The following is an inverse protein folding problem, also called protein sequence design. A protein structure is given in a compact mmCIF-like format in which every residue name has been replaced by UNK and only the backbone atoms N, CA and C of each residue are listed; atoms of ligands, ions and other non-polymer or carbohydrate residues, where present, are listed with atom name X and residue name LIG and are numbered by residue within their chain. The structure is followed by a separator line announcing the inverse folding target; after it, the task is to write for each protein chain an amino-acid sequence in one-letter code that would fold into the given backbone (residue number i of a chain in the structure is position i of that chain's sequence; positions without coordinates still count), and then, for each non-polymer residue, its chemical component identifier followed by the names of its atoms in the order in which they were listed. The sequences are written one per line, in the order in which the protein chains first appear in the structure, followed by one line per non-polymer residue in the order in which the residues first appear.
data_IF_264283343344
#
_entry.id   IF_264283343344
#
_cell.length_a   1.000
_cell.length_b   1.000
_cell.length_c   1.000
_cell.angle_alpha   90.00
_cell.angle_beta   90.00
_cell.angle_gamma   90.00
#
_symmetry.space_group_name_H-M   'P 1'
#
loop_
_entity.id
_entity.type
_entity.pdbx_description
1 polymer ?
#
# COMPACT_ATOMS: atom_id res chain seq x y z
N UNK A 1 -24.41 22.15 -33.42
CA UNK A 1 -24.79 23.87 -33.13
C UNK A 1 -24.10 24.03 -31.43
N UNK A 2 -23.40 24.93 -31.31
CA UNK A 2 -21.98 24.99 -31.46
C UNK A 2 -20.85 25.28 -30.34
N UNK A 3 -19.71 24.79 -30.28
CA UNK A 3 -18.61 25.77 -30.73
C UNK A 3 -17.97 26.85 -28.93
N UNK A 4 -16.79 26.40 -28.41
CA UNK A 4 -15.96 26.97 -27.94
C UNK A 4 -14.91 26.31 -27.77
N UNK A 5 -13.47 26.00 -28.27
CA UNK A 5 -12.65 26.44 -28.63
C UNK A 5 -12.04 27.19 -27.63
N UNK A 6 -11.43 27.07 -26.87
CA UNK A 6 -10.34 27.97 -25.96
C UNK A 6 -8.76 27.73 -26.36
N UNK A 7 -8.17 28.23 -27.18
CA UNK A 7 -7.10 28.88 -27.49
C UNK A 7 -6.52 29.75 -26.84
N UNK A 8 -5.20 28.75 -26.18
CA UNK A 8 -3.90 29.94 -26.05
C UNK A 8 -3.49 30.44 -24.91
N UNK A 9 -2.44 30.17 -24.28
CA UNK A 9 -0.84 31.61 -24.16
C UNK A 9 -0.83 30.44 -23.41
N UNK A 10 0.68 29.66 -23.61
CA UNK A 10 1.83 30.49 -24.01
C UNK A 10 2.66 30.59 -22.85
N UNK A 11 3.76 30.18 -21.94
CA UNK A 11 4.55 30.84 -21.78
C UNK A 11 5.47 29.72 -21.72
N UNK A 12 6.47 29.61 -22.73
CA UNK A 12 8.18 28.57 -22.51
C UNK A 12 8.99 29.39 -22.38
N UNK A 13 9.56 28.95 -21.39
CA UNK A 13 10.79 29.30 -21.03
C UNK A 13 11.90 28.56 -21.58
N UNK A 14 12.15 29.09 -22.98
CA UNK A 14 13.34 28.13 -23.59
C UNK A 14 14.62 28.63 -23.02
N UNK A 15 15.62 27.95 -22.44
CA UNK A 15 17.06 28.10 -22.08
C UNK A 15 17.65 27.40 -23.20
N UNK A 16 18.28 28.48 -23.84
CA UNK A 16 19.06 27.63 -25.26
C UNK A 16 20.77 28.19 -24.81
N UNK A 17 21.01 26.96 -24.26
CA UNK A 17 22.78 26.51 -23.57
C UNK A 17 23.35 26.49 -25.56
N UNK A 18 24.30 27.17 -26.36
CA UNK A 18 24.26 27.28 -27.55
C UNK A 18 26.18 26.35 -27.03
N UNK A 19 26.57 25.25 -26.59
CA UNK A 19 27.74 24.80 -26.35
C UNK A 19 28.54 24.31 -27.77
N UNK A 20 29.93 24.51 -27.87
CA UNK A 20 30.65 24.47 -29.47
C UNK A 20 30.82 23.05 -29.01
N UNK A 21 30.59 22.18 -30.23
CA UNK A 21 30.91 20.54 -30.81
C UNK A 21 32.58 20.77 -30.41
N UNK A 22 32.83 19.64 -29.71
CA UNK A 22 34.03 18.89 -29.89
C UNK A 22 33.70 17.46 -29.77
N UNK A 23 33.96 17.02 -31.31
CA UNK A 23 34.35 15.31 -31.89
C UNK A 23 35.14 14.84 -30.51
N UNK A 24 35.08 13.83 -29.26
CA UNK A 24 35.93 12.64 -28.97
C UNK A 24 34.88 11.50 -28.72
N UNK A 25 35.64 10.74 -30.14
CA UNK A 25 35.09 9.09 -30.25
C UNK A 25 36.21 8.70 -29.04
N UNK A 26 35.61 8.05 -27.74
CA UNK A 26 36.01 6.95 -27.30
C UNK A 26 35.05 6.37 -26.58
N UNK A 27 34.64 4.79 -26.90
CA UNK A 27 34.58 4.08 -25.88
C UNK A 27 33.09 3.53 -25.91
N UNK A 28 32.50 2.42 -26.95
CA UNK A 28 31.57 1.92 -26.00
C UNK A 28 32.08 1.20 -24.99
N UNK A 29 31.77 1.78 -23.85
CA UNK A 29 31.71 1.52 -22.52
C UNK A 29 30.02 0.44 -23.01
N UNK A 30 30.18 -0.83 -23.07
CA UNK A 30 29.52 -1.91 -22.94
C UNK A 30 29.17 -1.98 -21.16
N UNK A 31 27.79 -1.08 -20.77
CA UNK A 31 27.73 -0.88 -19.40
C UNK A 31 27.27 -2.75 -19.01
N UNK A 32 28.02 -3.33 -18.59
CA UNK A 32 27.89 -4.22 -17.48
C UNK A 32 26.55 -3.92 -17.10
N UNK A 33 25.49 -5.00 -17.72
CA UNK A 33 24.45 -5.15 -16.77
C UNK A 33 25.18 -6.20 -15.83
N UNK A 34 25.76 -5.30 -14.64
CA UNK A 34 25.97 -6.02 -13.07
C UNK A 34 24.29 -6.24 -12.84
N UNK A 35 23.61 -7.35 -13.21
CA UNK A 35 22.46 -7.66 -12.39
C UNK A 35 23.04 -8.27 -11.48
N UNK A 36 23.56 -7.45 -10.25
CA UNK A 36 23.30 -7.55 -9.13
C UNK A 36 21.85 -8.04 -8.81
N UNK A 37 22.06 -9.34 -7.91
CA UNK A 37 20.70 -9.94 -7.82
C UNK A 37 19.95 -8.46 -7.06
N UNK A 38 18.87 -7.69 -7.28
CA UNK A 38 17.86 -6.85 -7.29
C UNK A 38 17.42 -6.83 -6.03
N UNK A 39 16.94 -8.02 -6.16
CA UNK A 39 16.49 -8.45 -4.83
C UNK A 39 17.16 -8.57 -3.04
N UNK A 40 18.58 -9.06 -3.47
CA UNK A 40 19.67 -8.79 -2.78
C UNK A 40 19.92 -7.34 -1.97
N UNK A 41 20.19 -6.94 -3.26
CA UNK A 41 20.22 -5.24 -3.79
C UNK A 41 19.29 -4.48 -2.48
N UNK A 42 17.49 -4.61 -3.05
CA UNK A 42 16.39 -4.23 -2.24
C UNK A 42 16.64 -4.23 -0.83
N UNK A 43 17.11 -5.88 -0.29
CA UNK A 43 17.20 -5.98 1.08
C UNK A 43 18.54 -5.60 1.87
N UNK A 44 18.80 -5.31 1.00
CA UNK A 44 20.15 -4.39 1.81
C UNK A 44 20.28 -2.85 1.72
N UNK A 45 19.15 -2.42 0.81
CA UNK A 45 19.14 -1.24 1.30
C UNK A 45 17.83 -1.01 2.11
N UNK A 46 16.92 -1.55 2.18
CA UNK A 46 15.75 -1.49 3.30
C UNK A 46 16.31 -2.40 4.97
N UNK A 47 17.12 -3.02 4.50
CA UNK A 47 17.80 -3.05 6.62
C UNK A 47 18.83 -1.94 6.91
N UNK A 48 18.92 -0.87 5.86
CA UNK A 48 19.60 0.66 6.35
C UNK A 48 18.68 1.32 7.15
N UNK A 49 17.25 0.86 6.31
CA UNK A 49 15.78 2.46 6.54
C UNK A 49 15.09 1.64 7.52
N UNK A 50 16.05 1.31 8.68
CA UNK A 50 15.55 0.85 9.74
C UNK A 50 15.35 1.60 11.42
N UNK A 51 15.69 2.83 10.94
CA UNK A 51 15.97 4.31 12.13
C UNK A 51 15.22 4.08 13.37
N UNK A 52 15.74 3.65 14.72
CA UNK A 52 14.68 4.08 15.76
C UNK A 52 14.04 5.29 16.08
N UNK A 53 14.91 6.03 15.26
CA UNK A 53 14.74 7.60 16.26
C UNK A 53 13.15 7.86 16.00
N UNK A 54 12.88 8.42 17.21
CA UNK A 54 11.87 9.29 17.92
C UNK A 54 10.67 9.67 16.93
N UNK A 55 9.67 9.10 16.24
CA UNK A 55 8.79 9.83 15.06
C UNK A 55 7.15 10.39 15.53
N UNK A 56 7.18 11.16 15.35
CA UNK A 56 5.17 11.95 15.19
C UNK A 56 4.74 11.87 13.65
N UNK A 57 3.67 11.56 13.98
CA UNK A 57 2.68 11.40 12.87
C UNK A 57 1.41 11.65 12.62
N UNK A 58 0.78 12.30 11.81
CA UNK A 58 -0.92 12.69 11.83
C UNK A 58 -1.32 11.74 10.81
N UNK A 59 -1.93 10.53 11.18
CA UNK A 59 -3.03 9.59 10.49
C UNK A 59 -4.04 9.82 10.17
N UNK A 60 -4.47 10.04 8.50
CA UNK A 60 -6.09 10.51 8.85
C UNK A 60 -6.64 9.07 7.66
N UNK A 61 -7.54 8.55 8.13
CA UNK A 61 -7.99 7.09 8.06
C UNK A 61 -9.62 7.30 7.22
N UNK A 62 -9.70 6.93 5.91
CA UNK A 62 -11.11 6.74 5.77
C UNK A 62 -11.73 5.67 5.26
N UNK A 63 -12.74 4.74 5.22
CA UNK A 63 -13.04 3.50 5.03
C UNK A 63 -14.47 3.74 4.35
N UNK A 64 -14.74 3.03 3.11
CA UNK A 64 -15.66 2.98 2.90
C UNK A 64 -16.02 1.52 2.55
N UNK A 65 -17.20 0.51 3.37
CA UNK A 65 -17.92 -0.52 3.01
C UNK A 65 -18.86 -0.42 2.22
N UNK A 66 -18.91 -2.13 1.39
CA UNK A 66 -20.33 -2.00 0.78
C UNK A 66 -20.70 -3.61 0.86
N UNK A 67 -21.32 -3.88 1.92
CA UNK A 67 -21.80 -5.17 1.51
C UNK A 67 -23.08 -5.38 1.11
N UNK A 68 -23.06 -6.81 0.47
CA UNK A 68 -24.12 -6.91 -0.99
C UNK A 68 -24.93 -7.94 -0.31
N UNK A 69 -26.18 -7.08 0.45
CA UNK A 69 -27.31 -8.53 0.97
C UNK A 69 -28.18 -8.27 -0.26
N UNK A 70 -29.31 -8.54 -0.83
CA UNK A 70 -30.26 -8.88 -1.57
C UNK A 70 -30.60 -8.00 -2.92
N UNK A 71 -30.17 -6.45 -2.22
CA UNK A 71 -30.83 -5.40 -2.98
C UNK A 71 -29.77 -3.94 -3.09
N UNK A 72 -28.26 -4.74 -3.02
CA UNK A 72 -27.67 -3.61 -3.53
C UNK A 72 -27.03 -3.17 -2.11
N UNK A 73 -26.10 -3.30 -1.16
CA UNK A 73 -25.87 -1.98 -0.16
C UNK A 73 -25.60 -0.86 -0.60
N UNK A 74 -25.60 0.12 0.01
CA UNK A 74 -24.90 1.31 0.21
C UNK A 74 -23.98 1.42 1.02
N UNK A 75 -22.67 1.93 0.31
CA UNK A 75 -21.92 2.01 1.09
C UNK A 75 -21.45 2.86 2.53
N UNK A 76 -21.33 2.02 3.28
CA UNK A 76 -21.37 3.34 4.55
C UNK A 76 -19.44 4.30 4.30
N UNK A 77 -20.01 4.82 5.35
CA UNK A 77 -18.30 6.00 5.23
C UNK A 77 -18.19 6.39 6.18
N UNK A 78 -16.91 5.66 6.90
CA UNK A 78 -16.09 6.46 8.17
C UNK A 78 -14.79 7.24 7.82
N UNK A 79 -14.62 7.99 8.96
CA UNK A 79 -13.46 8.83 8.59
C UNK A 79 -12.68 9.14 10.26
N UNK A 80 -11.67 8.56 10.44
CA UNK A 80 -11.21 8.85 11.45
C UNK A 80 -9.48 9.91 11.48
N UNK A 81 -9.44 10.54 12.22
CA UNK A 81 -7.58 11.30 12.86
C UNK A 81 -6.92 10.72 13.72
N UNK A 82 -5.81 10.45 13.68
CA UNK A 82 -5.00 10.01 14.59
C UNK A 82 -3.70 10.49 14.85
N UNK A 83 -3.29 11.05 16.23
CA UNK A 83 -2.19 11.32 16.09
C UNK A 83 -1.09 10.03 16.64
N UNK A 84 0.26 10.00 16.25
CA UNK A 84 0.38 8.55 16.32
C UNK A 84 1.93 8.86 17.07
N UNK A 85 2.47 8.63 18.27
CA UNK A 85 4.05 9.07 18.47
C UNK A 85 4.35 7.63 18.68
N UNK A 86 5.92 7.56 18.49
CA UNK A 86 7.11 6.46 18.33
C UNK A 86 8.39 7.12 19.15
N UNK A 87 8.28 6.09 20.09
CA UNK A 87 9.55 6.49 20.89
C UNK A 87 10.06 5.25 21.32
N UNK A 88 10.40 4.94 22.70
CA UNK A 88 10.12 3.42 23.30
C UNK A 88 8.89 2.80 23.47
N UNK A 89 7.89 3.48 22.42
CA UNK A 89 6.73 2.27 22.17
C UNK A 89 5.89 3.27 21.16
N UNK A 90 4.66 2.80 21.22
CA UNK A 90 3.35 2.78 20.39
C UNK A 90 2.80 3.58 21.23
N UNK A 91 2.43 5.41 20.90
CA UNK A 91 0.87 5.75 21.28
C UNK A 91 0.26 6.53 20.51
N UNK A 92 -1.24 6.01 20.31
CA UNK A 92 -2.53 6.53 19.15
C UNK A 92 -2.95 7.30 19.95
N UNK A 93 -3.61 8.23 19.99
CA UNK A 93 -3.96 9.26 20.46
C UNK A 93 -5.40 9.13 19.53
N UNK A 94 -7.03 9.16 19.78
CA UNK A 94 -8.34 8.78 19.43
C UNK A 94 -8.68 10.29 19.61
N UNK A 95 -9.46 10.97 18.93
CA UNK A 95 -10.51 12.20 19.46
C UNK A 95 -11.24 11.69 20.13
N UNK A 96 -11.63 12.40 21.34
CA UNK A 96 -12.98 12.08 21.96
C UNK A 96 -14.58 11.68 21.26
N UNK A 97 -14.49 12.78 20.51
CA UNK A 97 -15.99 12.80 19.77
C UNK A 97 -15.55 11.34 18.83
N UNK A 98 -15.30 11.16 17.90
CA UNK A 98 -14.64 9.45 17.23
C UNK A 98 -15.46 8.50 18.58
N UNK A 99 -14.79 8.70 19.37
CA UNK A 99 -15.19 7.43 20.52
C UNK A 99 -16.45 7.57 21.26
N UNK A 100 -17.01 8.59 21.19
CA UNK A 100 -18.11 9.06 21.61
C UNK A 100 -19.28 8.38 20.38
N UNK A 101 -18.91 8.53 18.83
CA UNK A 101 -20.01 8.69 18.08
C UNK A 101 -19.76 6.80 17.85
N UNK A 102 -18.63 6.26 17.85
CA UNK A 102 -18.39 5.24 17.70
C UNK A 102 -19.50 4.10 18.82
N UNK A 103 -19.62 4.69 20.43
CA UNK A 103 -19.97 4.05 21.36
C UNK A 103 -21.78 4.09 20.72
N UNK A 104 -22.18 5.03 20.54
CA UNK A 104 -23.20 5.88 20.18
C UNK A 104 -23.82 4.43 19.11
N UNK A 105 -23.05 4.38 17.28
CA UNK A 105 -23.12 3.56 17.25
C UNK A 105 -23.35 2.03 17.82
N UNK A 106 -22.76 1.64 18.02
CA UNK A 106 -22.62 0.50 19.52
C UNK A 106 -23.69 0.05 20.36
N UNK A 107 -24.12 0.93 20.81
CA UNK A 107 -25.36 1.26 21.95
C UNK A 107 -26.61 0.78 20.91
N UNK A 108 -27.03 1.99 19.48
CA UNK A 108 -27.47 1.33 18.76
C UNK A 108 -27.76 0.08 18.12
N UNK A 109 -27.10 -0.73 17.99
CA UNK A 109 -26.53 -1.94 17.00
C UNK A 109 -27.02 -2.82 18.45
N UNK A 110 -27.32 -2.57 19.34
CA UNK A 110 -27.50 -3.66 20.75
C UNK A 110 -29.13 -4.30 20.28
N UNK A 111 -30.05 -3.56 19.52
CA UNK A 111 -31.07 -3.77 19.44
C UNK A 111 -31.60 -4.05 18.07
N UNK A 112 -30.69 -3.62 17.33
CA UNK A 112 -30.95 -4.01 15.90
C UNK A 112 -29.26 -4.85 15.12
N UNK A 113 -29.47 -5.88 15.00
CA UNK A 113 -27.97 -6.49 14.69
C UNK A 113 -27.57 -6.34 13.50
N UNK A 114 -28.26 -5.57 12.36
CA UNK A 114 -28.43 -4.93 11.09
C UNK A 114 -27.79 -3.37 10.83
N UNK A 115 -27.84 -2.61 12.14
CA UNK A 115 -27.65 -1.39 12.25
C UNK A 115 -26.18 -1.26 12.12
N UNK A 116 -25.64 -0.06 11.16
CA UNK A 116 -24.22 0.28 10.40
C UNK A 116 -23.58 0.86 11.72
N UNK A 117 -22.53 -0.13 11.41
CA UNK A 117 -21.40 1.18 12.96
C UNK A 117 -20.09 1.05 12.38
N UNK A 118 -20.11 1.81 11.11
CA UNK A 118 -18.79 2.57 10.51
C UNK A 118 -17.89 2.87 11.33
N UNK A 119 -17.87 3.55 11.99
CA UNK A 119 -16.87 4.99 13.10
C UNK A 119 -16.46 3.13 13.84
N UNK A 120 -17.65 2.33 14.58
CA UNK A 120 -16.89 1.53 15.59
C UNK A 120 -15.85 0.38 14.85
N UNK A 121 -16.41 0.26 13.49
CA UNK A 121 -15.46 -1.15 12.39
C UNK A 121 -14.07 -0.58 12.09
N UNK A 122 -14.32 1.09 11.71
CA UNK A 122 -12.64 1.79 11.53
C UNK A 122 -12.42 1.45 12.72
N UNK A 123 -12.43 2.13 13.80
CA UNK A 123 -11.57 2.04 14.78
C UNK A 123 -10.78 0.61 15.58
N UNK A 124 -11.65 -0.37 15.14
CA UNK A 124 -11.42 -1.66 15.31
C UNK A 124 -10.81 -2.44 14.52
N UNK A 125 -10.73 -2.19 13.35
CA UNK A 125 -9.80 -2.60 12.26
C UNK A 125 -8.43 -1.96 11.55
N UNK A 126 -8.68 -0.74 11.54
CA UNK A 126 -7.53 0.04 11.01
C UNK A 126 -6.62 0.64 12.10
N UNK A 127 -6.98 0.61 13.35
CA UNK A 127 -6.14 1.10 14.67
C UNK A 127 -5.48 0.19 15.49
N UNK A 128 -4.74 -0.99 14.85
CA UNK A 128 -4.19 -2.06 15.30
C UNK A 128 -2.39 -1.40 15.71
N UNK A 129 -1.88 -1.89 16.79
CA UNK A 129 -0.70 -1.59 16.80
C UNK A 129 0.26 -1.89 15.78
N UNK A 130 0.17 -3.04 15.61
CA UNK A 130 0.81 -3.83 14.45
C UNK A 130 0.41 -3.43 12.78
N UNK A 131 -0.60 -3.14 12.41
CA UNK A 131 -0.81 -2.43 11.50
C UNK A 131 -0.18 -0.35 11.49
N UNK A 132 -0.25 0.07 12.58
CA UNK A 132 0.64 1.49 12.51
C UNK A 132 1.79 1.09 12.74
N UNK A 133 2.49 0.50 13.22
CA UNK A 133 4.32 0.07 13.56
C UNK A 133 4.39 -0.44 11.88
N UNK A 134 3.77 -1.15 11.09
CA UNK A 134 4.01 -1.39 9.85
C UNK A 134 3.82 -0.16 8.86
N UNK A 135 2.94 1.03 9.35
CA UNK A 135 3.16 2.07 8.76
C UNK A 135 4.35 2.96 8.79
N UNK A 136 5.02 3.00 9.84
CA UNK A 136 5.77 3.89 10.25
C UNK A 136 7.22 3.30 10.25
N UNK A 137 6.90 2.15 10.02
CA UNK A 137 8.40 1.54 10.21
C UNK A 137 8.36 0.00 9.14
N UNK A 138 7.90 1.02 7.91
CA UNK A 138 7.62 -0.37 6.57
C UNK A 138 9.20 -0.77 6.07
N UNK A 139 10.34 -0.71 6.47
CA UNK A 139 11.36 -1.40 5.91
C UNK A 139 11.36 -2.92 6.54
N UNK A 140 11.50 -2.73 7.77
CA UNK A 140 11.25 -4.10 8.39
C UNK A 140 10.31 -4.94 8.38
N UNK A 141 8.91 -4.50 8.09
CA UNK A 141 7.67 -4.68 7.45
C UNK A 141 7.73 -5.32 6.04
N UNK A 142 8.81 -4.94 4.94
CA UNK A 142 9.21 -5.36 3.47
C UNK A 142 9.97 -6.33 3.77
N UNK A 143 11.05 -5.99 4.92
CA UNK A 143 11.86 -7.11 4.63
C UNK A 143 11.28 -8.27 4.84
N UNK A 144 10.36 -8.51 6.20
CA UNK A 144 10.01 -9.84 6.34
C UNK A 144 9.06 -10.49 5.45
N UNK A 145 8.29 -9.76 4.84
CA UNK A 145 7.36 -10.00 3.66
C UNK A 145 8.14 -10.68 2.33
N UNK A 146 9.28 -10.27 2.63
CA UNK A 146 10.33 -10.72 1.45
C UNK A 146 11.48 -12.11 1.93
N UNK A 147 11.00 -12.25 3.14
CA UNK A 147 11.71 -13.34 3.34
C UNK A 147 11.70 -14.44 2.87
N UNK A 148 10.82 -15.03 2.46
CA UNK A 148 10.62 -15.99 1.17
C UNK A 148 11.08 -15.95 -0.18
N UNK A 149 10.80 -14.75 -0.84
CA UNK A 149 11.06 -14.71 -1.86
C UNK A 149 12.55 -15.04 -2.39
N UNK A 150 12.66 -15.71 -3.65
CA UNK A 150 13.63 -16.52 -4.19
C UNK A 150 14.38 -15.79 -5.48
N UNK A 151 13.62 -14.75 -6.10
CA UNK A 151 14.14 -14.02 -7.26
C UNK A 151 12.96 -12.95 -7.36
N UNK A 152 13.48 -11.90 -8.13
CA UNK A 152 12.73 -10.58 -8.81
C UNK A 152 12.83 -10.40 -10.29
N UNK A 153 11.79 -10.22 -10.85
CA UNK A 153 12.26 -9.48 -11.82
C UNK A 153 12.61 -7.96 -12.32
N UNK A 154 13.38 -7.50 -12.42
CA UNK A 154 13.52 -6.40 -12.87
C UNK A 154 13.23 -5.40 -14.10
N UNK A 155 12.81 -4.65 -14.14
CA UNK A 155 12.17 -3.40 -15.28
C UNK A 155 12.43 -2.53 -15.17
N UNK A 156 12.77 -1.55 -16.43
CA UNK A 156 12.78 -0.15 -16.29
C UNK A 156 11.18 0.62 -16.73
N UNK A 157 10.78 1.29 -15.78
CA UNK A 157 8.92 2.16 -16.34
C UNK A 157 9.35 3.21 -15.88
N UNK A 158 8.41 4.14 -15.88
CA UNK A 158 7.85 5.49 -15.31
C UNK A 158 7.00 5.40 -13.53
N UNK A 159 7.00 6.02 -13.08
CA UNK A 159 6.19 6.05 -11.72
C UNK A 159 6.01 7.59 -11.78
N UNK A 160 4.47 8.06 -11.71
CA UNK A 160 4.66 9.37 -11.13
C UNK A 160 5.06 10.36 -12.40
N UNK A 161 5.63 9.66 -13.73
CA UNK A 161 6.21 10.72 -14.86
C UNK A 161 7.64 10.77 -14.52
N UNK A 162 8.07 10.00 -13.49
CA UNK A 162 9.54 9.92 -13.30
C UNK A 162 10.40 8.86 -13.69
N UNK A 163 11.63 8.92 -13.63
CA UNK A 163 11.82 7.30 -14.65
C UNK A 163 12.04 6.62 -12.91
N UNK A 164 12.10 5.31 -12.64
CA UNK A 164 11.66 4.37 -11.96
C UNK A 164 12.13 2.87 -12.51
N UNK A 165 12.40 2.09 -11.64
CA UNK A 165 13.06 0.66 -11.22
C UNK A 165 11.56 -0.41 -10.94
N UNK A 166 10.95 -1.16 -11.34
CA UNK A 166 10.26 -2.32 -10.98
C UNK A 166 10.51 -2.82 -10.60
N UNK A 167 10.38 -3.65 -9.47
CA UNK A 167 10.90 -5.29 -9.08
C UNK A 167 9.72 -5.97 -9.03
N UNK A 168 9.20 -6.72 -9.56
CA UNK A 168 8.29 -7.72 -9.49
C UNK A 168 8.39 -8.87 -8.90
N UNK A 169 7.82 -9.36 -7.80
CA UNK A 169 8.33 -10.54 -7.01
C UNK A 169 7.10 -11.21 -6.56
N UNK A 170 6.84 -12.70 -7.05
CA UNK A 170 5.90 -13.75 -6.51
C UNK A 170 6.56 -14.40 -5.11
N UNK A 171 5.29 -14.68 -4.66
CA UNK A 171 5.69 -14.99 -3.46
C UNK A 171 4.78 -16.20 -3.13
N UNK A 172 5.48 -17.45 -2.74
CA UNK A 172 4.75 -18.50 -2.54
C UNK A 172 3.75 -18.57 -1.86
N UNK A 173 2.68 -19.75 -1.95
CA UNK A 173 1.50 -19.80 -0.60
C UNK A 173 1.95 -20.08 0.80
N UNK A 174 1.52 -19.79 1.64
CA UNK A 174 1.52 -19.92 3.00
C UNK A 174 1.46 -21.47 3.48
N UNK A 175 2.43 -21.91 4.12
CA UNK A 175 2.12 -23.13 4.65
C UNK A 175 1.19 -23.52 5.41
N UNK A 176 -0.30 -24.28 4.67
CA UNK A 176 -0.85 -24.29 6.13
C UNK A 176 -1.36 -25.85 5.90
N UNK A 177 -1.84 -26.28 7.03
CA UNK A 177 -2.33 -27.73 7.40
C UNK A 177 -3.83 -27.80 7.12
N UNK A 178 -4.82 -26.89 7.70
CA UNK A 178 -5.90 -27.44 7.47
C UNK A 178 -6.33 -26.62 6.68
N UNK A 179 -5.86 -25.89 5.54
CA UNK A 179 -6.66 -25.45 4.28
C UNK A 179 -6.10 -25.44 3.25
N UNK A 180 -6.69 -25.71 2.28
CA UNK A 180 -6.58 -25.79 0.31
C UNK A 180 -6.63 -24.62 0.29
N UNK A 181 -5.24 -23.72 0.05
CA UNK A 181 -5.91 -22.83 -0.95
C UNK A 181 -5.35 -22.81 -2.42
N UNK A 182 -6.45 -23.20 -2.84
CA UNK A 182 -6.46 -23.29 -4.42
C UNK A 182 -5.93 -22.08 -5.27
N UNK A 183 -5.92 -21.63 -6.18
CA UNK A 183 -5.88 -20.23 -7.47
C UNK A 183 -5.04 -19.19 -6.45
N UNK A 184 -3.74 -19.49 -5.27
CA UNK A 184 -2.88 -18.50 -4.58
C UNK A 184 -2.17 -18.34 -5.57
N UNK A 185 -2.18 -16.64 -5.85
CA UNK A 185 -1.79 -15.85 -6.24
C UNK A 185 -0.77 -14.37 -5.38
N UNK A 186 0.49 -14.17 -5.01
CA UNK A 186 0.84 -13.33 -4.52
C UNK A 186 1.85 -12.45 -5.33
N UNK A 187 1.47 -11.51 -5.43
CA UNK A 187 2.46 -10.73 -6.42
C UNK A 187 2.68 -9.25 -5.43
N UNK A 188 4.32 -9.28 -5.38
CA UNK A 188 4.65 -7.71 -4.54
C UNK A 188 5.10 -7.13 -6.10
N UNK A 189 5.43 -5.57 -5.90
CA UNK A 189 6.25 -4.69 -6.70
C UNK A 189 6.42 -4.17 -5.93
N UNK A 190 7.95 -3.19 -6.35
CA UNK A 190 8.28 -2.36 -5.31
C UNK A 190 9.18 -1.28 -6.15
N UNK A 191 8.56 -0.36 -6.35
CA UNK A 191 9.46 0.79 -7.84
C UNK A 191 10.67 1.32 -6.64
N UNK A 192 11.73 1.68 -7.54
CA UNK A 192 12.68 2.04 -7.00
C UNK A 192 13.24 3.36 -7.71
N UNK A 193 13.87 4.10 -7.33
CA UNK A 193 14.47 5.20 -7.76
C UNK A 193 15.75 4.64 -8.40
N UNK A 194 17.01 6.07 -9.18
CA UNK A 194 17.96 5.13 -9.82
C UNK A 194 18.53 5.27 -8.73
N UNK A 195 18.82 5.45 -7.44
CA UNK A 195 19.79 4.99 -6.30
C UNK A 195 19.08 3.50 -5.26
N UNK A 196 18.60 3.32 -6.05
CA UNK A 196 17.39 1.99 -5.46
C UNK A 196 16.74 2.08 -4.00
N UNK A 197 16.45 3.55 -3.65
CA UNK A 197 15.96 3.80 -3.05
C UNK A 197 14.26 3.44 -3.20
N UNK A 198 13.31 2.85 -2.28
CA UNK A 198 11.76 2.53 -2.60
C UNK A 198 10.80 3.83 -2.50
N UNK A 199 10.09 4.27 -3.73
CA UNK A 199 9.84 4.98 -3.83
C UNK A 199 7.55 4.44 -3.83
N UNK A 200 7.58 3.30 -3.75
CA UNK A 200 6.54 2.99 -3.72
C UNK A 200 6.05 1.34 -3.61
N UNK A 201 4.84 0.52 -3.38
CA UNK A 201 5.06 -0.61 -3.01
C UNK A 201 3.76 -1.40 -3.31
N UNK A 202 3.72 -2.41 -3.99
CA UNK A 202 1.99 -2.75 -4.16
C UNK A 202 1.91 -4.53 -3.69
N UNK A 203 1.27 -4.73 -3.10
CA UNK A 203 1.01 -5.99 -2.97
C UNK A 203 -0.47 -6.52 -2.82
N UNK A 204 -0.49 -7.49 -4.19
CA UNK A 204 -1.64 -8.07 -4.91
C UNK A 204 -1.70 -9.06 -4.26
N UNK A 205 -2.80 -10.37 -3.58
CA UNK A 205 -3.01 -11.19 -3.30
C UNK A 205 -4.33 -11.71 -3.60
N UNK A 206 -4.69 -12.82 -4.17
CA UNK A 206 -6.12 -13.41 -4.40
C UNK A 206 -5.54 -15.36 -4.24
N UNK A 207 -6.90 -15.03 -3.82
CA UNK A 207 -6.84 -17.28 -3.41
C UNK A 207 -8.27 -17.52 -3.18
N UNK A 208 -8.55 -18.64 -3.24
CA UNK A 208 -9.69 -19.56 -2.62
C UNK A 208 -9.37 -20.38 -1.74
N UNK A 209 -10.22 -20.35 -0.73
CA UNK A 209 -9.93 -21.14 0.59
C UNK A 209 -11.63 -22.16 0.10
N UNK A 210 -10.93 -23.15 0.46
CA UNK A 210 -11.98 -24.52 0.59
C UNK A 210 -11.73 -25.60 1.48
N UNK A 211 -13.59 -25.51 1.77
CA UNK A 211 -13.84 -26.75 2.54
C UNK A 211 -14.69 -27.40 2.59
N UNK A 212 -14.62 -28.74 2.64
CA UNK A 212 -15.65 -29.42 1.93
C UNK A 212 -16.61 -28.94 0.84
N UNK A 213 -17.38 -28.65 0.97
CA UNK A 213 -18.51 -27.96 -0.12
C UNK A 213 -18.36 -26.50 -0.23
N UNK A 214 -17.97 -26.03 1.06
CA UNK A 214 -17.77 -24.55 1.42
C UNK A 214 -16.38 -23.76 0.65
N UNK A 215 -16.58 -22.88 -0.01
CA UNK A 215 -15.66 -22.07 -0.80
C UNK A 215 -15.81 -20.44 -0.50
N UNK A 216 -14.67 -20.10 -0.30
CA UNK A 216 -14.64 -18.60 -0.05
C UNK A 216 -13.21 -18.04 -1.06
N UNK A 217 -13.58 -17.09 -1.95
CA UNK A 217 -12.42 -16.36 -2.40
C UNK A 217 -12.21 -14.86 -1.60
N UNK A 218 -11.01 -14.29 -1.85
CA UNK A 218 -10.41 -13.47 -1.13
C UNK A 218 -9.23 -13.05 -2.77
N UNK A 219 -10.01 -11.19 -2.97
CA UNK A 219 -8.73 -10.67 -3.32
C UNK A 219 -8.43 -8.91 -2.93
N UNK A 220 -6.98 -9.11 -2.19
CA UNK A 220 -6.81 -8.19 -1.58
C UNK A 220 -5.30 -7.39 -2.51
N UNK A 221 -5.76 -5.93 -2.37
CA UNK A 221 -4.28 -5.44 -2.93
C UNK A 221 -4.11 -4.48 -1.62
N UNK A 222 -3.34 -3.93 -1.33
CA UNK A 222 -2.27 -3.15 -0.78
C UNK A 222 -1.29 -1.94 -1.64
N UNK A 223 -1.37 -0.76 -1.61
CA UNK A 223 -0.75 -0.30 -2.63
C UNK A 223 -0.08 0.87 -1.20
N UNK A 224 1.36 1.47 -1.21
CA UNK A 224 1.83 2.32 -0.80
C UNK A 224 2.60 3.38 -1.22
N UNK A 225 2.61 4.73 -1.12
CA UNK A 225 3.88 5.57 -1.38
C UNK A 225 4.07 5.33 -0.17
N UNK A 226 5.73 5.53 -0.14
CA UNK A 226 6.86 5.58 0.77
C UNK A 226 8.07 7.11 0.14
N UNK A 227 8.56 7.05 1.96
CA UNK A 227 9.09 8.08 1.72
C UNK A 227 10.38 7.86 3.00
N UNK A 228 11.75 8.29 3.06
CA UNK A 228 12.44 7.87 4.05
C UNK A 228 12.16 9.51 5.04
N UNK A 229 12.57 8.73 5.90
CA UNK A 229 12.35 9.87 7.14
C UNK A 229 13.04 9.63 7.98
N UNK A 230 14.31 10.60 8.39
CA UNK A 230 15.26 9.99 9.59
C UNK A 230 15.51 8.82 9.50
N UNK A 231 16.51 8.24 8.26
CA UNK A 231 16.64 7.06 8.10
C UNK A 231 15.86 6.00 8.22
N UNK A 232 14.34 6.35 8.30
CA UNK A 232 13.34 4.92 8.53
C UNK A 232 12.77 5.21 6.74
N UNK A 233 12.13 4.28 6.86
CA UNK A 233 11.07 4.67 5.48
C UNK A 233 9.51 3.82 6.36
N UNK A 234 9.28 4.96 5.97
CA UNK A 234 7.63 5.32 6.35
C UNK A 234 7.12 5.43 5.19
N UNK A 235 5.26 4.36 5.16
CA UNK A 235 4.18 4.99 4.23
C UNK A 235 3.47 6.23 3.90
N UNK A 236 3.58 6.73 3.62
CA UNK A 236 2.94 8.34 3.63
C UNK A 236 1.24 8.33 3.00
N UNK A 237 1.50 7.21 2.46
CA UNK A 237 -0.03 7.15 1.68
C UNK A 237 -0.22 5.37 1.61
N UNK A 238 -1.44 4.92 2.27
CA UNK A 238 -1.77 3.44 1.49
C UNK A 238 -2.72 3.06 1.45
N UNK A 239 -3.32 2.99 0.32
CA UNK A 239 -4.43 2.31 -0.11
C UNK A 239 -4.59 0.77 -0.38
N UNK A 240 -5.89 0.34 0.34
CA UNK A 240 -6.72 -0.95 0.89
C UNK A 240 -7.37 -1.30 0.35
N UNK A 241 -7.78 -2.08 -1.08
CA UNK A 241 -8.91 -2.99 -1.47
C UNK A 241 -8.65 -4.23 -1.50
N UNK A 242 -9.90 -4.61 -0.51
CA UNK A 242 -9.76 -6.24 0.16
C UNK A 242 -12.00 -6.59 -0.81
N UNK A 243 -11.69 -7.55 -1.24
CA UNK A 243 -12.83 -8.25 -2.15
C UNK A 243 -13.02 -9.76 -1.47
N UNK A 244 -13.95 -10.01 -0.97
CA UNK A 244 -14.04 -11.21 -0.38
C UNK A 244 -15.65 -11.67 -0.42
N UNK A 245 -15.74 -13.06 -1.16
CA UNK A 245 -16.83 -13.44 -1.55
C UNK A 245 -17.21 -15.13 -1.06
N UNK A 246 -17.84 -15.31 -0.23
CA UNK A 246 -18.23 -16.86 -0.06
C UNK A 246 -19.34 -17.12 1.24
N UNK A 247 -19.96 -18.14 1.19
CA UNK A 247 -21.02 -18.71 2.32
C UNK A 247 -22.31 -17.66 1.87
N UNK A 248 -22.39 -17.50 0.72
CA UNK A 248 -23.40 -16.11 0.68
C UNK A 248 -23.59 -14.80 0.47
N UNK A 249 -22.00 -14.05 1.03
CA UNK A 249 -22.09 -12.95 1.25
C UNK A 249 -20.72 -12.66 0.31
N UNK A 250 -21.11 -11.02 0.17
CA UNK A 250 -20.02 -10.34 -0.57
C UNK A 250 -19.88 -8.60 -0.15
N UNK A 251 -18.45 -9.29 0.18
CA UNK A 251 -17.79 -7.62 0.76
C UNK A 251 -17.14 -7.01 -0.06
N UNK A 252 -17.30 -5.71 -0.29
CA UNK A 252 -15.96 -4.70 -0.52
C UNK A 252 -15.29 -3.89 0.24
N UNK A 253 -14.04 -3.47 0.41
CA UNK A 253 -13.50 -2.62 1.28
C UNK A 253 -12.77 -2.09 0.99
N UNK A 254 -13.32 -0.53 0.84
CA UNK A 254 -11.65 0.37 0.33
C UNK A 254 -11.43 1.52 1.51
N UNK A 255 -10.25 1.33 1.65
CA UNK A 255 -9.28 1.79 2.65
C UNK A 255 -8.34 3.08 1.85
N UNK A 256 -8.03 4.58 2.46
CA UNK A 256 -7.14 5.36 2.11
C UNK A 256 -6.34 5.82 3.74
#
# INVERSE_FOLDING_TARGET
MPCTTFLENAHRISVVFIVPATLLVAGLGLGSAVHADALSDLRMTLSKLSSQAPLQAALDVKSSTTSKKENGGKPELAEAHFAVQVGDGLSVHVGKTTLHLADTELQAAVGDADYPTPTAELLGNSVDPLTIEHLVARGPALLRLLASATAATASSTSLWGQPARELVIQLPPPKSKNVSLKDYQRTVSVWLDAAGMPLAYSDHTQFKACLLFFCATADNTESDRLEVVNGRLVASMTTRDRKMSGLGQDSDTHIV
#
